data_IF_407013425382
#
_entry.id   IF_407013425382
#
_cell.length_a   1.000
_cell.length_b   1.000
_cell.length_c   1.000
_cell.angle_alpha   90.00
_cell.angle_beta   90.00
_cell.angle_gamma   90.00
#
_symmetry.space_group_name_H-M   'P 1'
#
loop_
_entity.id
_entity.type
_entity.pdbx_description
1 polymer ?
#
# COMPACT_ATOMS: atom_id res chain seq x y z
N UNK A 1 12.70 -32.19 -44.17
CA UNK A 1 13.40 -32.37 -42.26
C UNK A 1 14.06 -31.02 -41.60
N UNK A 2 13.64 -30.01 -41.73
CA UNK A 2 14.19 -28.76 -40.99
C UNK A 2 13.15 -28.65 -40.29
N UNK A 3 13.85 -28.84 -38.80
CA UNK A 3 12.87 -28.15 -37.61
C UNK A 3 13.36 -26.52 -37.83
N UNK A 4 11.84 -25.72 -37.78
CA UNK A 4 12.17 -24.76 -37.80
C UNK A 4 11.83 -24.57 -35.99
N UNK A 5 13.03 -23.70 -36.02
CA UNK A 5 12.38 -23.60 -34.23
C UNK A 5 12.27 -21.85 -34.54
N UNK A 6 11.32 -21.39 -34.67
CA UNK A 6 10.83 -20.40 -33.98
C UNK A 6 10.52 -20.39 -32.77
N UNK A 7 11.73 -19.49 -31.96
CA UNK A 7 11.55 -19.00 -30.56
C UNK A 7 11.00 -17.51 -30.94
N UNK A 8 10.11 -17.61 -30.26
CA UNK A 8 9.50 -16.37 -29.70
C UNK A 8 10.21 -15.40 -29.55
N UNK A 9 11.15 -14.31 -30.11
CA UNK A 9 11.63 -13.43 -30.07
C UNK A 9 11.13 -11.90 -29.26
N UNK A 10 9.71 -12.62 -28.85
CA UNK A 10 9.02 -11.26 -28.92
C UNK A 10 8.44 -11.53 -27.30
N UNK A 11 9.44 -12.03 -26.54
CA UNK A 11 8.94 -12.26 -25.35
C UNK A 11 10.37 -11.01 -24.06
N UNK A 12 11.10 -10.53 -24.97
CA UNK A 12 12.41 -9.38 -24.93
C UNK A 12 12.02 -8.11 -24.95
N UNK A 13 10.34 -7.52 -25.70
CA UNK A 13 9.96 -6.47 -25.93
C UNK A 13 9.16 -5.39 -24.86
N UNK A 14 8.99 -6.24 -23.48
CA UNK A 14 8.02 -5.38 -22.43
C UNK A 14 8.56 -5.13 -21.23
N UNK A 15 10.01 -5.12 -21.18
CA UNK A 15 10.67 -4.42 -20.38
C UNK A 15 10.91 -3.01 -19.38
N UNK A 16 10.16 -2.17 -20.91
CA UNK A 16 10.31 -0.54 -20.59
C UNK A 16 9.05 -0.01 -19.95
N UNK A 17 7.96 -0.55 -20.02
CA UNK A 17 6.98 0.40 -19.32
C UNK A 17 5.92 -0.60 -18.32
N UNK A 18 6.41 -1.61 -18.03
CA UNK A 18 5.78 -2.57 -17.05
C UNK A 18 5.86 -2.03 -15.65
N UNK A 19 6.86 -1.30 -15.45
CA UNK A 19 6.77 -0.39 -14.02
C UNK A 19 5.88 -0.21 -13.43
N UNK A 20 5.46 1.12 -14.38
CA UNK A 20 4.29 2.30 -14.00
C UNK A 20 2.88 1.87 -14.16
N UNK A 21 2.68 0.96 -15.17
CA UNK A 21 1.77 -0.27 -15.41
C UNK A 21 1.53 -0.85 -14.09
N UNK A 22 2.56 -1.18 -13.58
CA UNK A 22 2.31 -2.36 -12.38
C UNK A 22 1.81 -1.13 -11.10
N UNK A 23 2.21 -0.28 -10.91
CA UNK A 23 1.69 0.54 -9.54
C UNK A 23 0.23 0.82 -9.88
N UNK A 24 -0.36 1.75 -11.27
CA UNK A 24 -1.79 1.78 -11.12
C UNK A 24 -2.42 0.37 -11.09
N UNK A 25 -1.82 -0.86 -12.12
CA UNK A 25 -2.95 -2.17 -11.71
C UNK A 25 -3.24 -2.27 -9.84
N UNK A 26 -1.86 -2.35 -9.73
CA UNK A 26 -1.99 -2.56 -8.43
C UNK A 26 -3.14 -1.85 -7.43
N UNK A 27 -3.14 -0.51 -7.54
CA UNK A 27 -3.79 0.29 -6.46
C UNK A 27 -4.97 0.41 -7.35
N UNK A 28 -5.68 0.02 -8.43
CA UNK A 28 -6.90 -0.21 -9.16
C UNK A 28 -7.14 -1.40 -8.30
N UNK A 29 -6.14 -3.03 -8.08
CA UNK A 29 -6.80 -4.00 -7.49
C UNK A 29 -7.28 -4.01 -6.46
N UNK A 30 -6.13 -3.12 -5.50
CA UNK A 30 -6.56 -2.42 -4.04
C UNK A 30 -7.78 -2.01 -4.14
N UNK A 31 -8.40 -1.23 -4.40
CA UNK A 31 -9.47 -0.49 -4.77
C UNK A 31 -10.40 -1.23 -5.18
N UNK A 32 -10.69 -2.32 -5.97
CA UNK A 32 -11.64 -3.38 -6.23
C UNK A 32 -11.78 -4.33 -5.01
N UNK A 33 -10.95 -4.36 -3.84
CA UNK A 33 -10.74 -5.54 -2.96
C UNK A 33 -10.02 -6.62 -3.02
N UNK A 34 -9.07 -6.69 -4.67
CA UNK A 34 -7.95 -7.73 -4.86
C UNK A 34 -6.64 -7.80 -4.56
N UNK A 35 -6.85 -7.31 -3.10
CA UNK A 35 -5.49 -7.57 -2.55
C UNK A 35 -4.36 -8.67 -2.64
N UNK A 36 -5.37 -9.58 -2.72
CA UNK A 36 -4.14 -11.40 -2.63
C UNK A 36 -3.20 -10.72 -4.23
N UNK A 37 -4.19 -10.14 -5.17
CA UNK A 37 -3.03 -9.55 -6.47
C UNK A 37 -2.44 -8.40 -6.59
N UNK A 38 -3.11 -7.34 -5.66
CA UNK A 38 -1.40 -6.58 -5.58
C UNK A 38 -0.63 -6.82 -4.70
N UNK A 39 -0.76 -7.55 -3.40
CA UNK A 39 0.02 -7.39 -2.46
C UNK A 39 1.58 -7.84 -3.12
N UNK A 40 1.62 -9.04 -4.17
CA UNK A 40 3.29 -9.16 -4.46
C UNK A 40 3.96 -7.94 -5.43
N UNK A 41 2.74 -6.91 -5.61
CA UNK A 41 3.00 -5.93 -6.88
C UNK A 41 3.56 -5.08 -5.60
N UNK A 42 3.28 -4.42 -4.69
CA UNK A 42 3.30 -3.87 -3.18
C UNK A 42 4.60 -3.66 -2.60
N UNK A 43 4.52 -5.64 -2.36
CA UNK A 43 5.90 -6.02 -1.80
C UNK A 43 7.21 -5.93 -2.49
N UNK A 44 7.41 -5.64 -3.65
CA UNK A 44 8.32 -5.42 -4.68
C UNK A 44 8.93 -4.17 -4.41
N UNK A 45 7.68 -3.08 -4.47
CA UNK A 45 7.98 -1.39 -4.70
C UNK A 45 8.72 -1.49 -3.16
N UNK A 46 7.87 -2.31 -2.41
CA UNK A 46 8.13 -1.71 -1.09
C UNK A 46 10.14 -2.58 -1.02
N UNK A 47 10.26 -2.94 -1.28
CA UNK A 47 11.83 -3.61 -1.42
C UNK A 47 12.86 -2.48 -1.86
N UNK A 48 12.32 -2.22 -3.50
CA UNK A 48 12.50 -1.38 -4.05
C UNK A 48 12.98 0.23 -3.37
N UNK A 49 11.89 0.60 -2.51
CA UNK A 49 12.22 1.49 -1.98
C UNK A 49 11.58 1.61 -0.22
N UNK A 50 12.50 1.28 0.54
CA UNK A 50 12.26 0.62 1.74
C UNK A 50 11.43 2.00 2.46
N UNK A 51 11.66 3.69 2.54
CA UNK A 51 11.57 4.54 3.35
C UNK A 51 10.42 4.91 2.64
N UNK A 52 9.89 4.96 1.25
CA UNK A 52 9.12 5.33 0.80
C UNK A 52 7.59 4.27 1.38
N UNK A 53 7.14 6.03 2.15
CA UNK A 53 5.58 5.83 3.32
C UNK A 53 4.63 5.72 2.35
N UNK A 54 4.60 5.63 1.35
CA UNK A 54 2.82 5.20 0.51
C UNK A 54 2.95 4.22 0.21
N UNK A 55 4.34 3.26 -0.42
CA UNK A 55 4.54 1.86 -0.61
C UNK A 55 4.39 1.02 0.66
N UNK A 56 4.98 1.46 1.95
CA UNK A 56 4.60 0.87 3.02
C UNK A 56 3.69 0.74 3.39
N UNK A 57 2.91 1.76 3.45
CA UNK A 57 1.14 2.18 3.15
C UNK A 57 0.47 0.96 2.79
N UNK A 58 0.64 0.85 0.98
CA UNK A 58 0.12 -0.13 0.29
C UNK A 58 0.61 -1.32 0.70
N UNK A 59 1.13 -1.71 1.19
CA UNK A 59 1.73 -3.38 1.18
C UNK A 59 1.58 -3.49 2.40
N UNK A 60 1.47 -2.54 3.78
CA UNK A 60 0.74 -2.47 5.17
C UNK A 60 -0.49 -3.12 5.11
N UNK A 61 -1.22 -2.17 4.29
CA UNK A 61 -2.77 -2.47 4.16
C UNK A 61 -3.06 -4.14 3.60
N UNK A 62 -2.42 -4.23 2.80
CA UNK A 62 -2.93 -5.29 1.34
C UNK A 62 -2.06 -7.01 2.55
N UNK A 63 -0.90 -6.37 3.74
CA UNK A 63 -1.06 -7.74 4.71
C UNK A 63 -1.82 -7.65 5.71
N UNK A 64 -2.34 -6.27 6.06
CA UNK A 64 -3.89 -6.39 7.12
C UNK A 64 -5.07 -7.12 6.09
N UNK A 65 -5.03 -7.20 5.20
CA UNK A 65 -6.54 -7.24 4.32
C UNK A 65 -6.41 -8.73 4.12
N UNK A 66 -5.20 -9.10 4.01
CA UNK A 66 -5.04 -10.96 3.71
C UNK A 66 -5.09 -11.65 4.85
N UNK A 67 -4.84 -10.98 6.46
CA UNK A 67 -5.12 -11.74 7.36
C UNK A 67 -3.18 -11.69 7.59
N UNK A 68 -2.00 -11.32 7.44
CA UNK A 68 -1.14 -10.96 8.05
C UNK A 68 -0.74 -9.76 8.77
N UNK A 69 -1.62 -10.11 10.41
CA UNK A 69 -1.72 -8.86 10.58
C UNK A 69 -0.24 -8.37 11.85
N UNK A 70 0.52 -9.72 12.45
CA UNK A 70 1.86 -8.91 12.62
C UNK A 70 2.54 -8.00 11.67
N UNK A 71 2.43 -8.79 10.46
CA UNK A 71 3.46 -8.38 9.52
C UNK A 71 3.20 -6.77 8.92
N UNK A 72 1.68 -6.52 9.13
CA UNK A 72 1.25 -5.27 8.62
C UNK A 72 1.65 -4.66 9.31
N UNK A 73 1.49 -4.55 10.68
CA UNK A 73 2.10 -3.17 11.42
C UNK A 73 3.24 -2.40 11.37
N UNK A 74 4.41 -3.03 11.36
CA UNK A 74 6.06 -2.64 10.91
C UNK A 74 5.58 -1.61 9.71
N UNK A 75 5.33 -2.32 8.70
CA UNK A 75 4.90 -0.95 7.14
C UNK A 75 3.68 -0.47 7.59
N UNK A 76 2.28 -0.92 8.70
CA UNK A 76 2.31 0.32 8.54
C UNK A 76 1.90 1.61 9.80
N UNK A 77 2.95 1.36 10.60
CA UNK A 77 4.07 2.57 11.58
C UNK A 77 4.93 2.85 10.84
N UNK A 78 5.56 2.89 9.75
CA UNK A 78 6.48 3.53 8.73
C UNK A 78 5.41 4.87 8.05
N UNK A 79 4.83 4.42 7.69
CA UNK A 79 3.85 5.25 6.55
C UNK A 79 3.16 6.13 7.78
N UNK A 80 2.28 5.73 9.39
CA UNK A 80 2.02 6.87 10.02
C UNK A 80 2.65 7.77 10.70
N UNK A 81 4.37 7.42 10.44
CA UNK A 81 5.24 8.45 11.25
C UNK A 81 5.50 9.43 9.74
N UNK A 82 5.02 8.44 8.70
CA UNK A 82 5.52 9.98 7.55
C UNK A 82 3.58 10.38 7.17
N UNK A 83 2.88 10.75 8.46
CA UNK A 83 1.82 11.20 8.06
C UNK A 83 0.37 10.40 6.88
N UNK A 84 0.83 9.58 6.50
CA UNK A 84 -0.02 8.48 5.68
C UNK A 84 -1.36 8.65 6.03
N UNK A 85 -2.63 9.50 6.19
CA UNK A 85 -3.96 10.05 7.28
C UNK A 85 -4.01 8.08 6.86
N UNK A 86 -4.94 7.38 5.88
CA UNK A 86 -4.99 6.28 6.05
C UNK A 86 -4.27 4.97 6.64
N UNK A 87 -3.12 5.39 6.97
CA UNK A 87 -1.83 4.20 7.44
C UNK A 87 -2.24 4.51 8.28
N UNK A 88 -2.78 5.32 9.72
CA UNK A 88 -3.34 5.59 11.11
C UNK A 88 -4.76 4.79 11.28
N UNK A 89 -5.61 4.90 10.16
CA UNK A 89 -6.64 3.92 10.19
C UNK A 89 -6.57 2.73 9.87
N UNK A 90 -5.50 2.36 9.28
CA UNK A 90 -5.46 0.65 9.54
C UNK A 90 -4.58 0.29 10.63
N UNK A 91 -3.81 0.72 10.62
CA UNK A 91 -3.23 0.71 11.79
C UNK A 91 -3.88 0.78 13.06
N UNK A 92 -4.35 1.26 13.46
CA UNK A 92 -5.98 1.77 14.43
C UNK A 92 -6.57 0.26 13.79
N UNK A 93 -6.91 -0.42 12.79
CA UNK A 93 -7.61 -1.93 12.80
C UNK A 93 -7.20 -2.98 13.07
N UNK A 94 -5.55 -2.75 12.72
CA UNK A 94 -4.53 -4.21 13.01
C UNK A 94 -4.24 -4.24 14.82
N UNK A 95 -4.14 -3.15 15.11
CA UNK A 95 -3.88 -2.74 16.65
C UNK A 95 -5.20 -3.58 17.57
N UNK A 96 -6.36 -3.09 16.89
CA UNK A 96 -7.53 -3.50 17.39
C UNK A 96 -7.64 -5.36 17.41
N UNK A 97 -7.53 -5.59 16.09
CA UNK A 97 -7.54 -7.25 15.55
C UNK A 97 -6.42 -7.89 16.86
N UNK A 98 -5.57 -7.18 17.15
CA UNK A 98 -4.38 -7.82 17.86
C UNK A 98 -4.58 -8.01 19.08
N UNK A 99 -5.85 -7.07 19.73
CA UNK A 99 -6.63 -6.75 21.02
C UNK A 99 -5.48 -5.83 21.69
N UNK A 100 -5.10 -4.88 21.16
CA UNK A 100 -4.43 -3.24 21.65
C UNK A 100 -5.33 -2.27 21.58
N UNK A 101 -5.98 -2.32 22.34
CA UNK A 101 -7.13 -1.32 22.19
C UNK A 101 -6.67 0.02 22.52
N UNK A 102 -5.77 0.13 23.67
CA UNK A 102 -5.39 1.50 23.17
C UNK A 102 -4.30 1.93 22.15
N UNK A 103 -3.72 1.52 21.39
CA UNK A 103 -2.75 1.77 20.93
C UNK A 103 -3.63 2.02 19.37
N UNK A 104 -4.95 0.89 18.97
CA UNK A 104 -6.11 1.35 18.56
C UNK A 104 -6.74 2.42 18.43
N UNK A 105 -7.53 3.00 19.64
CA UNK A 105 -7.84 4.18 20.09
C UNK A 105 -6.61 5.46 19.54
N UNK A 106 -5.62 4.98 20.30
CA UNK A 106 -4.92 6.79 19.77
C UNK A 106 -4.45 6.88 18.43
N UNK A 107 -4.22 5.82 17.78
CA UNK A 107 -4.20 6.06 16.03
C UNK A 107 -5.44 6.21 15.78
N UNK A 108 -6.79 5.93 16.21
CA UNK A 108 -7.52 6.06 14.94
C UNK A 108 -7.87 7.92 15.62
N UNK A 109 -7.37 8.44 16.42
CA UNK A 109 -7.60 10.01 17.06
C UNK A 109 -6.74 10.46 16.31
N UNK A 110 -5.17 10.10 16.31
CA UNK A 110 -4.35 10.54 15.21
C UNK A 110 -4.72 10.42 13.46
N UNK A 111 -5.81 9.78 13.45
CA UNK A 111 -6.46 9.70 12.20
C UNK A 111 -6.83 10.84 11.75
N UNK A 112 -8.46 10.93 12.59
CA UNK A 112 -9.47 11.57 13.06
C UNK A 112 -8.79 13.39 12.80
N UNK A 113 -7.46 13.39 13.77
CA UNK A 113 -6.70 14.67 13.99
C UNK A 113 -6.33 15.08 12.47
N UNK A 114 -5.14 14.39 11.51
CA UNK A 114 -4.93 14.48 10.57
C UNK A 114 -5.48 14.69 9.33
N UNK A 115 -7.04 14.24 9.34
CA UNK A 115 -8.11 14.35 8.08
C UNK A 115 -8.48 15.40 8.49
N UNK A 116 -8.89 16.11 9.96
CA UNK A 116 -9.50 17.54 9.75
C UNK A 116 -8.27 18.22 9.58
N UNK A 117 -7.22 17.81 9.72
CA UNK A 117 -6.52 19.26 9.38
C UNK A 117 -6.43 19.44 7.75
N UNK A 118 -5.92 17.94 7.55
CA UNK A 118 -6.11 18.17 5.69
C UNK A 118 -7.27 18.93 4.77
N UNK A 119 -8.26 18.55 5.65
CA UNK A 119 -10.05 19.84 4.98
C UNK A 119 -9.83 21.10 5.71
N UNK A 120 -8.94 21.82 6.72
CA UNK A 120 -8.99 23.46 7.03
C UNK A 120 -7.95 23.64 6.11
N UNK A 121 -6.72 23.21 6.04
CA UNK A 121 -5.74 23.82 4.92
C UNK A 121 -6.19 23.58 3.31
N UNK A 122 -7.07 22.76 2.99
CA UNK A 122 -7.63 22.55 1.77
C UNK A 122 -8.53 23.83 1.92
N UNK A 123 -10.14 24.00 2.53
CA UNK A 123 -10.61 24.89 2.57
C UNK A 123 -9.86 26.49 2.84
N UNK A 124 -8.76 26.44 3.62
CA UNK A 124 -8.06 28.13 3.24
C UNK A 124 -6.88 28.08 2.10
N UNK A 125 -7.25 26.87 0.66
CA UNK A 125 -6.38 27.26 -0.44
C UNK A 125 -7.48 27.73 -1.15
N UNK A 126 -8.42 27.14 -0.83
CA UNK A 126 -10.19 27.77 -1.80
C UNK A 126 -10.44 29.29 -1.76
N UNK A 127 -9.67 30.04 -0.73
CA UNK A 127 -10.38 31.58 -0.59
C UNK A 127 -9.28 32.18 -1.26
#
# INVERSE_FOLDING_TARGET
>A
MKKKYIFPLLALCFTGNAFSQTLSQAQKWFTEGKFAEAKPVFEKLVRQAPSNANYNFWYGACCYETGELSKAVPYLEKSAERKVINGFLYLSKAYYDLYRFDEAIQNLEDHIYWLERKKRDTSEAET
#
